data_IF_004805636853
#
_entry.id   IF_004805636853
#
_cell.length_a   1.000
_cell.length_b   1.000
_cell.length_c   1.000
_cell.angle_alpha   90.00
_cell.angle_beta   90.00
_cell.angle_gamma   90.00
#
_symmetry.space_group_name_H-M   'P 1'
#
loop_
_entity.id
_entity.type
_entity.pdbx_description
1 polymer ?
#
# COMPACT_ATOMS: atom_id res chain seq x y z
N UNK A 1 2.34 -13.39 18.74
CA UNK A 1 2.40 -14.94 18.91
C UNK A 1 2.15 -15.94 17.51
N UNK A 2 1.38 -16.02 16.32
CA UNK A 2 1.72 -15.99 15.23
C UNK A 2 2.62 -16.64 14.71
N UNK A 3 3.91 -15.12 14.49
CA UNK A 3 5.27 -15.29 14.10
C UNK A 3 6.21 -16.04 14.74
N UNK A 4 5.71 -15.81 16.03
CA UNK A 4 6.76 -16.97 16.94
C UNK A 4 5.95 -18.84 16.92
N UNK A 5 5.10 -18.92 16.95
CA UNK A 5 4.44 -19.92 17.02
C UNK A 5 5.43 -20.35 15.22
N UNK A 6 5.29 -20.08 14.41
CA UNK A 6 5.88 -20.57 13.18
C UNK A 6 7.32 -20.46 12.83
N UNK A 7 8.29 -19.51 14.02
CA UNK A 7 9.92 -19.59 14.14
C UNK A 7 10.00 -20.56 14.87
N UNK A 8 8.83 -20.97 15.90
CA UNK A 8 8.73 -22.44 17.02
C UNK A 8 8.66 -23.56 15.94
N UNK A 9 8.53 -23.76 14.78
CA UNK A 9 7.98 -24.39 13.86
C UNK A 9 6.72 -25.53 14.68
N UNK A 10 5.78 -24.59 15.00
CA UNK A 10 4.77 -25.08 15.56
C UNK A 10 3.45 -25.59 13.95
N UNK A 11 3.33 -27.04 13.77
CA UNK A 11 2.96 -27.24 12.66
C UNK A 11 1.23 -27.17 11.98
N UNK A 12 0.73 -26.18 13.29
CA UNK A 12 -0.76 -25.96 13.35
C UNK A 12 -0.51 -24.05 12.35
N UNK A 13 0.74 -23.53 13.20
CA UNK A 13 0.96 -22.38 12.64
C UNK A 13 1.06 -22.45 11.53
N UNK A 14 2.12 -23.39 10.87
CA UNK A 14 3.16 -23.60 9.54
C UNK A 14 1.58 -23.73 8.94
N UNK A 15 0.97 -24.95 9.08
CA UNK A 15 0.11 -25.68 7.94
C UNK A 15 -0.98 -24.25 7.48
N UNK A 16 -1.71 -23.63 8.41
CA UNK A 16 -2.69 -21.82 8.53
C UNK A 16 -1.72 -20.88 7.47
N UNK A 17 -0.26 -20.70 7.87
CA UNK A 17 0.14 -19.82 7.38
C UNK A 17 0.29 -20.44 5.43
N UNK A 18 0.79 -21.69 5.28
CA UNK A 18 0.50 -22.31 3.91
C UNK A 18 -0.62 -22.23 3.41
N UNK A 19 -2.17 -22.34 3.85
CA UNK A 19 -3.18 -22.25 3.44
C UNK A 19 -3.47 -21.14 3.55
N UNK A 20 -3.67 -19.95 4.22
CA UNK A 20 -2.98 -18.30 4.33
C UNK A 20 -2.47 -18.10 2.80
N UNK A 21 -1.03 -18.35 2.54
CA UNK A 21 -0.08 -17.88 1.34
C UNK A 21 -1.44 -18.35 0.49
N UNK A 22 -2.08 -19.52 0.29
CA UNK A 22 -2.10 -19.93 -1.09
C UNK A 22 -3.78 -19.50 -1.18
N UNK A 23 -4.67 -18.80 -0.14
CA UNK A 23 -5.73 -18.18 -0.59
C UNK A 23 -5.27 -16.86 -0.81
N UNK A 24 -4.76 -16.34 -0.23
CA UNK A 24 -4.25 -14.80 -0.53
C UNK A 24 -3.58 -14.65 -2.18
N UNK A 25 -2.70 -16.02 -2.90
CA UNK A 25 -2.56 -16.13 -4.24
C UNK A 25 -3.31 -16.26 -4.75
N UNK A 26 -4.51 -16.85 -4.73
CA UNK A 26 -5.91 -17.49 -5.88
C UNK A 26 -6.29 -15.76 -5.29
N UNK A 27 -6.37 -14.80 -4.65
CA UNK A 27 -7.31 -13.75 -4.62
C UNK A 27 -6.24 -12.81 -5.62
N UNK A 28 -4.91 -12.80 -5.33
CA UNK A 28 -4.18 -11.84 -5.93
C UNK A 28 -3.92 -12.17 -7.30
N UNK A 29 -4.37 -13.59 -7.80
CA UNK A 29 -4.42 -14.00 -9.02
C UNK A 29 -5.41 -13.67 -10.16
N UNK A 30 -6.26 -13.06 -9.18
CA UNK A 30 -7.46 -12.65 -9.71
C UNK A 30 -7.51 -11.08 -10.17
N UNK A 31 -6.96 -9.85 -8.96
CA UNK A 31 -6.49 -8.65 -9.18
C UNK A 31 -5.63 -7.92 -10.44
N UNK A 32 -4.27 -9.77 -10.02
CA UNK A 32 -3.30 -9.75 -11.45
C UNK A 32 -4.19 -9.96 -12.82
N UNK A 33 -4.70 -11.05 -12.94
CA UNK A 33 -5.25 -10.94 -14.35
C UNK A 33 -6.36 -9.76 -14.93
N UNK A 34 -6.81 -9.06 -13.71
CA UNK A 34 -7.49 -7.73 -14.51
C UNK A 34 -6.69 -6.41 -14.55
N UNK A 35 -5.58 -6.73 -13.85
CA UNK A 35 -5.07 -5.06 -13.60
C UNK A 35 -3.76 -4.97 -14.26
N UNK A 36 -3.22 -6.02 -14.77
CA UNK A 36 -2.05 -6.02 -15.24
C UNK A 36 -1.51 -5.31 -14.19
N UNK A 37 -1.01 -5.42 -13.10
CA UNK A 37 0.39 -4.76 -12.75
C UNK A 37 1.69 -5.53 -12.92
N UNK A 38 2.88 -4.16 -12.38
CA UNK A 38 4.08 -4.85 -12.95
C UNK A 38 4.34 -5.37 -11.55
N UNK A 39 3.71 -5.14 -10.59
CA UNK A 39 4.56 -5.79 -9.41
C UNK A 39 3.46 -5.88 -8.36
N UNK A 40 3.31 -6.78 -7.29
CA UNK A 40 2.80 -6.85 -5.96
C UNK A 40 3.42 -6.32 -4.83
N UNK A 41 3.03 -5.45 -3.92
CA UNK A 41 4.14 -5.34 -3.04
C UNK A 41 3.26 -5.57 -1.75
N UNK A 42 3.98 -6.74 -0.84
CA UNK A 42 3.35 -6.89 0.26
C UNK A 42 3.85 -6.37 1.84
N UNK A 43 2.93 -5.66 2.27
CA UNK A 43 3.14 -4.33 3.58
C UNK A 43 2.61 -4.59 4.65
N UNK A 44 2.72 -4.25 5.81
CA UNK A 44 2.37 -4.11 7.22
C UNK A 44 2.84 -5.77 7.24
N UNK A 45 1.67 -6.01 8.71
CA UNK A 45 1.80 -7.29 9.34
C UNK A 45 1.97 -8.31 8.91
N UNK A 46 1.89 -8.54 7.56
CA UNK A 46 1.70 -9.81 6.18
C UNK A 46 3.42 -9.40 5.66
N UNK A 47 4.32 -8.68 5.98
CA UNK A 47 5.13 -8.32 5.36
C UNK A 47 6.29 -9.44 6.68
N UNK A 48 5.71 -8.98 7.46
CA UNK A 48 6.23 -10.13 8.88
C UNK A 48 6.19 -11.75 8.98
N UNK A 49 5.34 -11.77 7.71
CA UNK A 49 5.12 -13.33 7.78
C UNK A 49 5.38 -13.97 6.47
N UNK A 50 6.01 -13.11 5.53
CA UNK A 50 6.68 -13.09 4.58
C UNK A 50 7.31 -14.63 4.14
N UNK A 51 8.20 -14.77 5.10
CA UNK A 51 8.88 -16.85 4.36
C UNK A 51 7.44 -17.52 4.47
N UNK A 52 6.56 -17.86 4.98
CA UNK A 52 5.75 -18.81 5.50
C UNK A 52 4.59 -18.56 4.14
N UNK A 53 4.55 -16.84 3.91
CA UNK A 53 3.07 -16.73 2.90
C UNK A 53 3.40 -16.85 1.64
N UNK A 54 5.01 -16.31 1.54
CA UNK A 54 5.22 -16.01 -0.35
C UNK A 54 5.52 -17.40 -1.08
N UNK A 55 6.00 -18.18 -0.59
CA UNK A 55 6.11 -19.79 -1.66
C UNK A 55 4.32 -20.18 -1.78
N UNK A 56 3.32 -20.18 -0.91
CA UNK A 56 1.92 -20.06 -1.08
C UNK A 56 1.43 -19.26 -2.66
N UNK A 57 1.79 -17.65 -1.91
CA UNK A 57 1.63 -16.51 -2.96
C UNK A 57 1.88 -16.99 -4.56
N UNK A 58 3.04 -17.31 -3.94
CA UNK A 58 3.93 -17.44 -5.90
C UNK A 58 3.63 -18.31 -6.90
N UNK A 59 3.19 -19.85 -6.04
CA UNK A 59 2.77 -20.61 -6.77
C UNK A 59 1.40 -20.68 -7.28
N UNK A 60 0.52 -19.90 -6.42
CA UNK A 60 -0.94 -19.65 -6.55
C UNK A 60 -0.54 -18.69 -7.75
N UNK A 61 0.12 -17.77 -8.06
CA UNK A 61 0.14 -16.83 -8.99
C UNK A 61 0.55 -17.62 -10.19
N UNK A 62 1.66 -18.27 -10.08
CA UNK A 62 2.59 -18.82 -11.60
C UNK A 62 1.25 -19.97 -11.81
N UNK A 63 0.50 -20.27 -11.24
CA UNK A 63 -0.27 -21.54 -11.88
C UNK A 63 -1.63 -21.02 -12.42
N UNK A 64 -2.57 -19.51 -11.99
CA UNK A 64 -3.16 -18.87 -12.45
C UNK A 64 -3.64 -17.85 -13.08
N UNK A 65 -1.64 -17.04 -13.19
CA UNK A 65 -1.80 -15.84 -14.22
C UNK A 65 -1.16 -16.32 -15.57
N UNK A 66 -2.13 -15.67 -16.50
CA UNK A 66 -2.14 -16.33 -17.76
C UNK A 66 -1.80 -15.07 -19.05
N UNK A 67 -1.57 -13.62 -18.38
CA UNK A 67 -0.72 -12.73 -19.45
C UNK A 67 0.72 -13.01 -19.60
N UNK A 68 1.02 -12.98 -18.23
CA UNK A 68 2.95 -13.10 -18.05
C UNK A 68 3.38 -14.35 -17.14
N UNK A 69 4.30 -14.64 -17.24
CA UNK A 69 4.73 -15.57 -16.06
C UNK A 69 5.38 -14.13 -15.17
N UNK A 70 4.88 -14.83 -14.03
CA UNK A 70 4.86 -13.68 -13.13
C UNK A 70 6.37 -14.43 -12.16
N UNK A 71 7.64 -13.86 -12.26
CA UNK A 71 8.91 -14.55 -11.34
C UNK A 71 8.51 -13.83 -10.07
N UNK A 72 9.24 -14.23 -9.30
CA UNK A 72 9.85 -14.28 -7.82
C UNK A 72 10.08 -12.81 -7.18
N UNK A 73 10.73 -11.76 -8.22
CA UNK A 73 11.40 -10.62 -7.96
C UNK A 73 9.75 -9.51 -8.07
N UNK A 74 8.91 -9.96 -8.73
CA UNK A 74 7.64 -9.48 -9.26
C UNK A 74 6.45 -9.33 -8.04
N UNK A 75 6.83 -10.06 -6.89
CA UNK A 75 6.06 -10.01 -5.33
C UNK A 75 6.75 -9.43 -4.48
N UNK A 76 7.16 -8.58 -4.13
CA UNK A 76 8.12 -7.64 -3.30
C UNK A 76 7.47 -7.54 -1.89
N UNK A 77 8.74 -7.17 -0.97
CA UNK A 77 8.26 -7.14 0.66
C UNK A 77 8.01 -5.28 0.30
N UNK A 78 7.32 -4.78 1.40
CA UNK A 78 7.35 -3.68 1.76
C UNK A 78 8.46 -2.84 2.78
N UNK A 79 9.44 -1.67 2.94
CA UNK A 79 10.72 -2.13 3.77
C UNK A 79 10.24 -0.46 4.40
N UNK A 80 8.96 -0.06 4.70
CA UNK A 80 7.79 0.85 5.16
C UNK A 80 8.20 0.52 6.98
N UNK A 81 7.82 -0.75 7.02
CA UNK A 81 7.49 -1.16 8.41
C UNK A 81 6.30 -0.87 8.69
N UNK A 82 6.25 -0.61 9.96
CA UNK A 82 4.55 -0.76 10.36
C UNK A 82 4.07 0.94 10.27
N UNK A 83 5.11 1.56 10.15
CA UNK A 83 4.70 3.37 10.31
C UNK A 83 4.67 3.38 8.55
N UNK A 84 4.56 2.64 7.84
CA UNK A 84 4.36 2.34 6.32
C UNK A 84 2.85 3.20 5.88
N UNK A 85 1.92 2.98 6.63
CA UNK A 85 0.57 3.47 6.90
C UNK A 85 0.56 5.49 7.22
N UNK A 86 1.42 5.60 8.20
CA UNK A 86 1.28 6.90 8.54
C UNK A 86 2.01 7.93 7.35
N UNK A 87 3.56 6.98 7.07
CA UNK A 87 4.08 7.66 6.09
C UNK A 87 3.35 8.24 4.59
N UNK A 88 2.57 7.10 4.78
CA UNK A 88 1.50 7.41 3.28
C UNK A 88 0.64 8.56 3.53
N UNK A 89 0.29 8.50 4.42
CA UNK A 89 -0.70 9.50 4.55
C UNK A 89 -0.18 11.16 5.14
N UNK A 90 0.61 10.94 5.48
CA UNK A 90 1.87 12.20 5.61
C UNK A 90 1.90 12.55 4.06
N UNK A 91 2.53 11.82 3.06
CA UNK A 91 2.65 11.67 1.90
C UNK A 91 1.60 12.39 1.37
N UNK A 92 0.53 11.99 1.54
CA UNK A 92 -0.77 12.38 0.79
C UNK A 92 -1.05 13.68 0.42
N UNK A 93 -0.77 14.04 1.79
CA UNK A 93 -0.72 15.85 1.84
C UNK A 93 0.21 16.47 1.31
N UNK A 94 1.62 15.75 1.48
CA UNK A 94 2.35 16.47 0.63
C UNK A 94 2.13 16.34 -1.20
N UNK A 95 1.67 15.46 -1.61
CA UNK A 95 0.86 15.13 -2.81
C UNK A 95 0.15 16.16 -3.49
N UNK A 96 -0.23 16.92 -2.82
CA UNK A 96 -1.35 17.85 -3.30
C UNK A 96 -0.65 18.71 -3.86
N UNK A 97 0.25 19.29 -2.87
CA UNK A 97 1.10 20.18 -3.21
C UNK A 97 2.11 20.11 -4.56
N UNK A 98 3.01 19.00 -4.41
CA UNK A 98 3.33 18.47 -5.69
C UNK A 98 2.88 18.46 -6.70
N UNK A 99 1.85 17.62 -7.06
CA UNK A 99 0.72 17.72 -8.14
C UNK A 99 0.28 19.20 -8.83
N UNK A 100 0.48 19.83 -7.99
CA UNK A 100 0.09 21.48 -8.38
C UNK A 100 0.48 22.55 -7.85
N UNK A 101 1.56 22.76 -7.85
CA UNK A 101 2.33 23.47 -6.67
C UNK A 101 1.70 25.41 -6.54
N UNK A 102 1.66 25.56 -8.03
CA UNK A 102 0.69 27.06 -8.81
C UNK A 102 -0.43 27.37 -7.50
N UNK A 103 -1.69 26.12 -7.97
CA UNK A 103 -2.52 26.61 -7.22
C UNK A 103 -2.30 26.30 -5.63
N UNK A 104 -1.34 26.11 -5.06
CA UNK A 104 -1.23 25.75 -3.65
C UNK A 104 -0.36 27.28 -3.55
N UNK A 105 0.26 27.99 -3.78
CA UNK A 105 1.10 28.83 -3.81
C UNK A 105 0.19 30.07 -3.50
N UNK A 106 -0.73 30.05 -4.78
CA UNK A 106 -1.76 31.10 -4.66
C UNK A 106 -3.04 30.73 -3.32
N UNK A 107 -3.66 29.70 -2.97
CA UNK A 107 -4.22 29.63 -2.03
C UNK A 107 -3.42 29.61 -0.39
N UNK A 108 -2.40 29.49 -0.50
CA UNK A 108 -1.76 29.93 0.78
C UNK A 108 -1.62 31.52 0.26
N UNK A 109 -1.46 32.33 -0.27
CA UNK A 109 -1.03 33.58 -0.68
C UNK A 109 -2.28 34.56 -0.28
N UNK A 110 -3.38 33.90 -0.86
CA UNK A 110 -4.29 34.40 -0.30
C UNK A 110 -5.29 34.40 1.18
N UNK A 111 -4.62 33.48 1.41
CA UNK A 111 -5.39 33.00 2.80
C UNK A 111 -4.69 33.73 4.00
N UNK A 112 -3.00 34.23 3.85
CA UNK A 112 -2.07 34.86 4.83
C UNK A 112 -2.54 36.50 4.17
N UNK A 113 -3.07 36.91 3.70
CA UNK A 113 -3.91 38.33 3.21
C UNK A 113 -5.16 38.52 4.74
N UNK A 114 -4.74 39.56 5.40
CA UNK A 114 -5.72 40.30 6.54
C UNK A 114 -6.61 40.20 5.81
N UNK A 115 -7.89 39.89 6.29
CA UNK A 115 -9.62 40.29 5.82
C UNK A 115 -9.70 41.81 5.61
N UNK A 116 -9.11 42.44 4.40
CA UNK A 116 -9.50 43.37 3.70
C UNK A 116 -10.88 43.59 4.05
N UNK A 117 -11.32 44.64 5.16
CA UNK A 117 -12.90 44.88 5.34
C UNK A 117 -13.22 45.62 4.50
N UNK A 118 -13.94 45.31 3.52
CA UNK A 118 -14.60 46.50 2.64
C UNK A 118 -16.06 47.20 3.69
N UNK A 119 -15.32 48.41 4.24
CA UNK A 119 -16.55 48.84 5.23
C UNK A 119 -16.82 49.89 4.22
N UNK A 120 -17.64 49.64 3.52
CA UNK A 120 -19.00 50.15 2.23
C UNK A 120 -19.26 51.10 3.02
N UNK A 121 -18.75 52.41 2.92
CA UNK A 121 -18.87 53.85 3.38
C UNK A 121 -20.40 54.43 2.52
N UNK A 122 -21.67 53.61 2.63
CA UNK A 122 -22.86 54.23 2.57
C UNK A 122 -22.84 55.54 3.06
N UNK A 123 -22.78 56.52 1.87
CA UNK A 123 -22.87 57.78 1.14
C UNK A 123 -24.39 58.46 1.70
N UNK A 124 -24.73 59.21 2.44
CA UNK A 124 -25.87 59.79 2.44
C UNK A 124 -25.48 61.26 1.43
#
# INVERSE_FOLDING_TARGET
>A
ALKAAAVAGDPAALRALEEAGAALGIALSGAVNLLDPQAVVVGGPLADLAPWLLPGVRRELAARVTDRRWREQDVVISRLGRDGVLRGAAYSSVRTVLDDPATWIRTVTERSLPPTGSTSCSSR
#
